data_IF_436433666846
#
_entry.id   IF_436433666846
#
_cell.length_a   1.000
_cell.length_b   1.000
_cell.length_c   1.000
_cell.angle_alpha   90.00
_cell.angle_beta   90.00
_cell.angle_gamma   90.00
#
_symmetry.space_group_name_H-M   'P 1'
#
loop_
_entity.id
_entity.type
_entity.pdbx_description
1 polymer ?
#
# COMPACT_ATOMS: atom_id res chain seq x y z
N UNK A 1 -1.00 6.82 -6.68
CA UNK A 1 0.20 6.70 -5.68
C UNK A 1 1.96 6.66 -6.92
N UNK A 2 2.97 6.88 -5.95
CA UNK A 2 4.30 6.45 -6.87
C UNK A 2 4.78 5.49 -5.69
N UNK A 3 6.46 5.55 -6.31
CA UNK A 3 7.05 4.40 -4.75
C UNK A 3 7.65 4.87 -4.25
N UNK A 4 7.95 6.91 -4.00
CA UNK A 4 8.53 7.51 -3.48
C UNK A 4 7.56 8.02 -2.06
N UNK A 5 6.36 8.00 -2.89
CA UNK A 5 5.23 8.41 -1.66
C UNK A 5 4.79 7.46 -0.46
N UNK A 6 4.90 5.81 -1.69
CA UNK A 6 4.78 4.29 -0.85
C UNK A 6 5.57 4.50 -0.01
N UNK A 7 7.40 4.44 0.27
CA UNK A 7 8.19 4.03 0.54
C UNK A 7 8.00 4.92 1.96
N UNK A 8 7.52 6.47 1.69
CA UNK A 8 7.25 7.65 2.55
C UNK A 8 6.27 6.65 3.92
N UNK A 9 5.11 6.13 3.16
CA UNK A 9 4.29 5.63 4.16
C UNK A 9 4.51 4.59 5.21
N UNK A 10 5.48 3.96 4.16
CA UNK A 10 6.05 2.55 5.00
C UNK A 10 6.70 2.89 6.40
N UNK A 11 7.67 4.07 5.78
CA UNK A 11 8.64 4.73 6.78
C UNK A 11 7.91 5.41 8.19
N UNK A 12 6.56 5.85 7.78
CA UNK A 12 5.79 6.36 8.96
C UNK A 12 5.05 5.64 9.85
N UNK A 13 5.86 4.29 10.09
CA UNK A 13 5.26 3.32 10.07
C UNK A 13 3.41 3.36 10.72
N UNK A 14 2.93 3.27 9.72
CA UNK A 14 1.77 3.25 9.72
C UNK A 14 0.75 4.56 9.83
N UNK A 15 1.22 5.43 10.14
CA UNK A 15 0.14 6.58 10.49
C UNK A 15 -0.17 7.12 9.80
N UNK A 16 0.49 7.06 8.46
CA UNK A 16 -0.87 7.07 7.31
C UNK A 16 -1.89 6.16 6.90
N UNK A 17 -2.80 6.52 6.23
CA UNK A 17 -4.00 5.80 6.17
C UNK A 17 -3.47 5.55 4.35
N UNK A 18 -4.03 4.23 4.19
CA UNK A 18 -3.88 3.67 2.16
C UNK A 18 -4.74 3.17 2.42
N UNK A 19 -5.42 3.44 1.47
CA UNK A 19 -7.16 2.70 0.04
C UNK A 19 -6.74 1.81 -0.78
N UNK A 20 -7.42 0.59 -1.03
CA UNK A 20 -7.15 0.47 -2.09
C UNK A 20 -8.79 0.02 -2.62
N UNK A 21 -8.86 -0.04 -3.63
CA UNK A 21 -10.57 -0.26 -4.15
C UNK A 21 -11.43 0.37 -3.00
N UNK A 22 -11.39 1.15 -2.06
CA UNK A 22 -12.16 1.36 -1.03
C UNK A 22 -11.85 0.51 -0.31
N UNK A 23 -11.25 -0.23 0.39
CA UNK A 23 -10.31 -0.84 1.51
C UNK A 23 -9.58 0.02 2.23
N UNK A 24 -9.22 -0.60 3.24
CA UNK A 24 -8.07 0.00 4.48
C UNK A 24 -7.42 -0.93 3.88
N UNK A 25 -6.27 -0.86 3.58
CA UNK A 25 -4.79 -1.50 3.50
C UNK A 25 -3.71 -0.93 4.04
N UNK A 26 -2.64 -2.11 4.62
CA UNK A 26 -1.43 -2.04 5.05
C UNK A 26 -0.39 -2.04 3.96
N UNK A 27 0.52 -1.25 4.16
CA UNK A 27 1.77 -1.58 3.14
C UNK A 27 2.67 -2.33 4.03
N UNK A 28 3.02 -3.05 3.17
CA UNK A 28 4.33 -4.37 4.05
C UNK A 28 5.21 -4.69 3.09
N UNK A 29 5.19 -4.26 1.90
CA UNK A 29 6.50 -4.39 1.04
C UNK A 29 6.14 -3.45 -0.40
N UNK A 30 7.39 -3.19 -0.97
CA UNK A 30 7.50 -2.40 -2.07
C UNK A 30 8.01 -3.05 -2.89
N UNK A 31 7.82 -3.39 -4.42
CA UNK A 31 8.68 -4.54 -5.56
C UNK A 31 8.84 -2.97 -6.48
N UNK A 32 10.13 -2.26 -6.34
CA UNK A 32 10.29 -1.27 -7.11
C UNK A 32 10.71 -1.51 -8.81
N UNK A 33 10.91 -2.76 -8.80
CA UNK A 33 11.00 -3.41 -10.30
C UNK A 33 9.76 -3.72 -10.79
N UNK A 34 8.80 -3.95 -10.20
CA UNK A 34 7.29 -4.13 -11.06
C UNK A 34 6.07 -3.12 -10.38
N UNK A 35 6.77 -2.03 -9.68
CA UNK A 35 5.62 -0.98 -9.15
C UNK A 35 5.05 -1.73 -8.64
N UNK A 36 4.80 -2.74 -8.05
CA UNK A 36 3.90 -2.98 -7.19
C UNK A 36 4.03 -3.22 -5.66
N UNK A 37 2.88 -3.33 -4.80
CA UNK A 37 3.24 -3.45 -3.39
C UNK A 37 2.33 -4.23 -2.49
N UNK A 38 3.10 -4.81 -1.76
CA UNK A 38 2.51 -5.61 -0.97
C UNK A 38 1.49 -5.20 -0.03
N UNK A 39 0.40 -5.63 -0.28
CA UNK A 39 -0.38 -5.01 1.11
C UNK A 39 -1.51 -5.75 1.64
N UNK A 40 -1.74 -5.61 3.14
CA UNK A 40 -2.62 -6.71 3.84
C UNK A 40 -3.90 -5.58 3.57
N UNK A 41 -4.61 -6.31 3.27
CA UNK A 41 -6.34 -5.61 3.18
C UNK A 41 -6.98 -5.78 5.23
N UNK A 42 -7.11 -4.96 5.64
CA UNK A 42 -7.43 -4.67 7.10
C UNK A 42 -8.50 -5.65 7.68
N UNK A 43 -9.82 -5.66 6.40
CA UNK A 43 -11.11 -6.03 6.49
C UNK A 43 -10.78 -7.48 6.58
N UNK A 44 -9.91 -8.13 5.76
CA UNK A 44 -10.37 -9.26 5.00
C UNK A 44 -8.81 -10.45 5.83
N UNK A 45 -8.28 -9.05 6.64
CA UNK A 45 -6.65 -10.15 6.98
C UNK A 45 -5.71 -10.92 5.51
N UNK A 46 -6.34 -10.53 4.24
CA UNK A 46 -5.41 -11.28 3.35
C UNK A 46 -4.49 -10.25 2.83
N UNK A 47 -3.11 -10.80 2.58
CA UNK A 47 -2.46 -10.42 1.60
C UNK A 47 -2.29 -10.29 0.28
N UNK A 48 -2.13 -9.07 -0.57
CA UNK A 48 -1.98 -8.95 -2.05
C UNK A 48 -0.95 -8.20 -2.52
N UNK A 49 -0.37 -8.70 -3.51
CA UNK A 49 0.33 -7.33 -4.28
C UNK A 49 -0.70 -7.06 -5.21
N UNK A 50 -0.46 -5.56 -5.19
CA UNK A 50 -1.42 -4.62 -6.12
C UNK A 50 -0.63 -3.75 -6.70
N UNK A 51 -0.58 -3.14 -8.06
CA UNK A 51 -0.09 -1.55 -8.80
C UNK A 51 0.02 -0.39 -7.90
N UNK A 52 0.61 -0.18 -7.88
CA UNK A 52 1.38 0.89 -7.27
C UNK A 52 -0.10 2.31 -7.35
N UNK A 53 -0.01 2.13 -8.84
CA UNK A 53 -1.67 3.25 -9.16
C UNK A 53 -2.38 3.22 -8.61
N UNK A 54 -2.97 1.82 -7.76
CA UNK A 54 -4.52 1.71 -7.71
C UNK A 54 -4.20 2.16 -6.28
N UNK A 55 -3.22 2.53 -5.25
CA UNK A 55 -3.42 2.83 -4.11
C UNK A 55 -3.58 4.18 -3.93
N UNK A 56 -4.48 4.79 -3.07
CA UNK A 56 -4.98 6.13 -2.89
C UNK A 56 -4.46 6.58 -1.26
N UNK A 57 -3.97 7.36 -1.33
CA UNK A 57 -3.65 7.78 0.27
C UNK A 57 -5.31 8.87 0.57
N UNK A 58 -5.07 8.31 1.88
CA UNK A 58 -6.36 8.76 2.41
C UNK A 58 -6.51 10.63 3.18
#
# INVERSE_FOLDING_TARGET
MDIKKATEIIESLGVIGVNYKGDSVWLENINEESNTVRVKNMKTDKELNVDIKDLEED
#
